data_IF_697928125035
#
_entry.id   IF_697928125035
#
_cell.length_a   1.000
_cell.length_b   1.000
_cell.length_c   1.000
_cell.angle_alpha   90.00
_cell.angle_beta   90.00
_cell.angle_gamma   90.00
#
_symmetry.space_group_name_H-M   'P 1'
#
loop_
_entity.id
_entity.type
_entity.pdbx_description
1 polymer ?
#
# COMPACT_ATOMS: atom_id res chain seq x y z
N UNK A 1 -12.16 -8.58 7.04
CA UNK A 1 -12.46 -7.42 6.06
C UNK A 1 -13.92 -7.19 4.99
N UNK A 2 -14.71 -6.66 4.43
CA UNK A 2 -16.32 -7.40 4.85
C UNK A 2 -16.46 -7.82 3.05
N UNK A 3 -15.46 -7.42 2.11
CA UNK A 3 -15.56 -8.37 1.20
C UNK A 3 -14.99 -9.58 1.09
N UNK A 4 -13.93 -9.81 1.45
CA UNK A 4 -13.16 -10.61 1.80
C UNK A 4 -14.06 -11.94 2.47
N UNK A 5 -14.51 -11.32 2.99
CA UNK A 5 -14.91 -12.75 3.99
C UNK A 5 -16.70 -12.61 3.25
N UNK A 6 -17.22 -11.55 2.29
CA UNK A 6 -18.48 -11.88 1.93
C UNK A 6 -19.03 -13.13 1.18
N UNK A 7 -17.96 -13.81 0.63
CA UNK A 7 -17.98 -15.10 -0.02
C UNK A 7 -18.41 -16.37 1.18
N UNK A 8 -17.75 -15.99 2.26
CA UNK A 8 -17.63 -16.98 3.68
C UNK A 8 -18.94 -16.93 4.16
N UNK A 9 -19.61 -15.40 4.24
CA UNK A 9 -20.78 -14.89 5.03
C UNK A 9 -21.99 -15.50 4.57
N UNK A 10 -22.07 -15.29 2.73
CA UNK A 10 -22.73 -16.04 2.08
C UNK A 10 -23.18 -17.36 2.22
N UNK A 11 -21.69 -18.25 1.39
CA UNK A 11 -21.60 -19.50 2.11
C UNK A 11 -22.47 -20.26 3.68
N UNK A 12 -21.98 -19.16 4.45
CA UNK A 12 -22.07 -19.68 5.81
C UNK A 12 -23.77 -19.83 6.11
N UNK A 13 -24.75 -18.54 5.35
CA UNK A 13 -25.83 -18.54 5.82
C UNK A 13 -26.68 -19.23 4.80
N UNK A 14 -26.54 -19.73 3.87
CA UNK A 14 -26.51 -20.78 3.19
C UNK A 14 -27.35 -21.92 4.08
N UNK A 15 -26.61 -22.70 5.00
CA UNK A 15 -26.56 -23.77 5.79
C UNK A 15 -27.46 -23.47 6.87
N UNK A 16 -27.52 -22.29 7.14
CA UNK A 16 -28.66 -22.03 8.23
C UNK A 16 -29.94 -22.26 8.71
N UNK A 17 -30.49 -23.08 9.36
CA UNK A 17 -31.87 -22.85 9.57
C UNK A 17 -32.40 -21.79 9.64
N UNK A 18 -33.66 -21.30 8.99
CA UNK A 18 -34.40 -19.89 9.28
C UNK A 18 -33.59 -18.94 8.43
N UNK A 19 -33.01 -19.41 7.50
CA UNK A 19 -32.45 -18.63 6.65
C UNK A 19 -33.19 -17.56 5.27
N UNK A 20 -33.18 -16.08 5.55
CA UNK A 20 -34.39 -15.66 4.42
C UNK A 20 -33.40 -16.04 2.83
N UNK A 21 -34.00 -16.62 2.17
CA UNK A 21 -33.92 -17.13 0.88
C UNK A 21 -34.07 -15.60 -0.09
N UNK A 22 -34.44 -14.69 0.01
CA UNK A 22 -34.28 -13.48 -0.98
C UNK A 22 -33.79 -12.68 -0.57
N UNK A 23 -33.27 -12.59 0.95
CA UNK A 23 -31.82 -11.83 1.10
C UNK A 23 -30.65 -12.67 0.71
N UNK A 24 -30.64 -14.15 0.61
CA UNK A 24 -29.73 -14.74 0.15
C UNK A 24 -28.88 -14.84 -1.07
N UNK A 25 -30.47 -14.75 -2.31
CA UNK A 25 -30.23 -14.27 -3.63
C UNK A 25 -29.51 -13.02 -3.68
N UNK A 26 -30.24 -11.92 -2.93
CA UNK A 26 -29.85 -10.92 -3.14
C UNK A 26 -28.10 -10.53 -3.37
N UNK A 27 -27.52 -11.07 -2.13
CA UNK A 27 -26.66 -10.97 -1.69
C UNK A 27 -25.21 -11.98 -2.67
N UNK A 28 -26.15 -13.07 -3.28
CA UNK A 28 -24.91 -13.02 -4.48
C UNK A 28 -24.80 -12.32 -5.45
N UNK A 29 -26.14 -12.12 -5.98
CA UNK A 29 -26.14 -10.86 -6.84
C UNK A 29 -25.57 -9.83 -7.00
N UNK A 30 -25.89 -9.33 -5.86
CA UNK A 30 -24.61 -8.05 -5.46
C UNK A 30 -23.12 -8.78 -5.58
N UNK A 31 -22.65 -9.30 -4.73
CA UNK A 31 -21.38 -9.86 -5.35
C UNK A 31 -21.19 -10.23 -6.52
N UNK A 32 -21.93 -10.79 -7.13
CA UNK A 32 -21.00 -10.76 -8.60
C UNK A 32 -21.73 -9.68 -9.32
N UNK A 33 -22.15 -8.98 -9.11
CA UNK A 33 -22.44 -7.84 -9.88
C UNK A 33 -20.81 -6.97 -9.47
N UNK A 34 -20.37 -7.04 -8.03
CA UNK A 34 -19.22 -6.19 -8.25
C UNK A 34 -17.85 -6.86 -8.64
N UNK A 35 -18.02 -7.87 -8.51
CA UNK A 35 -16.97 -9.02 -8.99
C UNK A 35 -16.76 -8.80 -10.50
N UNK A 36 -18.16 -8.19 -11.24
CA UNK A 36 -18.02 -8.33 -12.57
C UNK A 36 -17.16 -6.83 -13.09
N UNK A 37 -17.90 -5.84 -11.99
CA UNK A 37 -17.03 -4.67 -12.29
C UNK A 37 -15.71 -4.57 -11.96
N UNK A 38 -14.93 -5.33 -10.91
CA UNK A 38 -13.40 -5.53 -10.25
C UNK A 38 -12.80 -6.06 -11.91
N UNK A 39 -13.49 -7.27 -12.14
CA UNK A 39 -12.54 -7.70 -13.20
C UNK A 39 -12.44 -6.79 -14.89
N UNK A 40 -13.61 -5.98 -14.71
CA UNK A 40 -13.11 -4.56 -15.84
C UNK A 40 -12.14 -3.75 -15.46
N UNK A 41 -12.26 -3.28 -14.36
CA UNK A 41 -11.27 -2.73 -13.80
C UNK A 41 -9.71 -3.60 -13.34
N UNK A 42 -9.54 -4.53 -13.08
CA UNK A 42 -8.50 -5.65 -13.45
C UNK A 42 -7.86 -5.44 -14.78
N UNK A 43 -8.83 -5.84 -15.74
CA UNK A 43 -8.64 -5.54 -17.53
C UNK A 43 -7.88 -4.24 -17.90
N UNK A 44 -8.90 -3.23 -17.29
CA UNK A 44 -7.91 -2.19 -17.79
C UNK A 44 -6.94 -1.70 -17.16
N UNK A 45 -6.37 -2.06 -15.70
CA UNK A 45 -5.16 -1.94 -15.50
C UNK A 45 -4.18 -2.77 -15.78
N UNK A 46 -4.33 -4.21 -15.82
CA UNK A 46 -3.09 -4.88 -16.95
C UNK A 46 -3.03 -4.06 -18.72
N UNK A 47 -4.18 -3.98 -19.09
CA UNK A 47 -4.17 -3.11 -20.06
C UNK A 47 -3.01 -2.22 -20.23
N UNK A 48 -3.22 -0.98 -19.49
CA UNK A 48 -2.11 -0.44 -18.65
C UNK A 48 -0.90 -0.31 -18.90
N UNK A 49 -0.73 -1.98 -17.46
CA UNK A 49 0.87 -2.09 -17.73
C UNK A 49 1.65 -2.89 -18.08
N UNK A 50 0.68 -3.71 -19.37
CA UNK A 50 1.73 -4.12 -20.31
C UNK A 50 2.11 -3.17 -21.44
N UNK A 51 1.00 -2.27 -21.56
CA UNK A 51 2.00 -1.26 -22.61
C UNK A 51 2.82 -0.11 -21.81
N UNK A 52 2.98 0.16 -20.53
CA UNK A 52 4.14 0.44 -19.91
C UNK A 52 4.81 -0.06 -20.17
N UNK A 53 5.59 -0.99 -20.30
CA UNK A 53 6.52 -2.51 -20.37
C UNK A 53 7.09 -2.66 -19.35
N UNK A 54 7.12 -2.13 -17.74
CA UNK A 54 7.56 -1.91 -16.80
C UNK A 54 8.18 -3.28 -16.68
N UNK A 55 7.31 -4.20 -16.80
CA UNK A 55 7.57 -5.96 -16.06
C UNK A 55 8.74 -6.46 -16.98
N UNK A 56 8.81 -5.88 -18.66
CA UNK A 56 9.92 -6.39 -19.20
C UNK A 56 11.12 -5.97 -18.81
N UNK A 57 10.68 -4.45 -19.21
CA UNK A 57 12.49 -3.49 -19.36
C UNK A 57 12.91 -3.79 -17.44
N UNK A 58 12.40 -4.11 -16.25
CA UNK A 58 12.93 -4.10 -14.72
C UNK A 58 12.68 -5.53 -14.84
N UNK A 59 13.26 -6.39 -15.51
CA UNK A 59 13.10 -7.62 -15.28
C UNK A 59 13.42 -8.94 -13.52
N UNK A 60 13.85 -7.75 -13.11
CA UNK A 60 14.66 -7.89 -11.32
C UNK A 60 13.34 -7.93 -10.80
N UNK A 61 12.51 -6.64 -10.97
CA UNK A 61 11.26 -6.04 -10.30
C UNK A 61 10.53 -7.23 -10.19
N UNK A 62 9.46 -7.63 -8.78
CA UNK A 62 8.45 -8.39 -8.96
C UNK A 62 7.07 -8.04 -9.52
N UNK A 63 6.79 -8.35 -10.63
CA UNK A 63 5.77 -8.65 -11.17
C UNK A 63 4.01 -8.76 -10.41
N UNK A 64 3.58 -7.77 -9.69
CA UNK A 64 2.71 -8.21 -8.37
C UNK A 64 1.59 -7.24 -8.92
N UNK A 65 1.38 -7.27 -10.57
CA UNK A 65 0.04 -6.42 -10.82
C UNK A 65 -1.49 -7.18 -10.10
N UNK A 66 -1.92 -8.26 -9.82
CA UNK A 66 -2.63 -8.71 -9.06
C UNK A 66 -2.79 -8.24 -7.74
N UNK A 67 -1.62 -8.15 -7.28
CA UNK A 67 -1.64 -8.13 -5.53
C UNK A 67 -1.59 -7.17 -5.48
N UNK A 68 -1.24 -6.11 -6.45
CA UNK A 68 -1.48 -4.68 -5.90
C UNK A 68 -2.67 -3.85 -6.50
N UNK A 69 -3.42 -4.87 -7.07
CA UNK A 69 -5.11 -4.27 -7.44
C UNK A 69 -5.96 -5.07 -6.19
N UNK A 70 -5.36 -5.87 -5.78
CA UNK A 70 -5.81 -6.30 -4.54
C UNK A 70 -6.02 -5.38 -3.06
N UNK A 71 -4.60 -5.21 -2.98
CA UNK A 71 -4.57 -3.76 -2.28
C UNK A 71 -5.38 -2.49 -2.44
N UNK A 72 -5.59 -2.14 -3.90
CA UNK A 72 -7.02 -1.31 -4.48
C UNK A 72 -8.48 -1.66 -3.97
N UNK A 73 -8.74 -2.83 -3.97
CA UNK A 73 -9.91 -3.64 -4.06
C UNK A 73 -10.22 -3.48 -2.55
N UNK A 74 -8.94 -3.24 -1.73
CA UNK A 74 -8.97 -3.77 -0.20
C UNK A 74 -9.49 -2.55 0.57
N UNK A 75 -9.29 -1.24 0.02
CA UNK A 75 -9.76 -0.27 0.55
C UNK A 75 -11.28 -0.07 0.25
N UNK A 76 -10.98 -0.28 -1.79
CA UNK A 76 -12.67 -0.11 -1.57
C UNK A 76 -12.97 -0.82 -2.73
N UNK A 77 -14.00 -1.77 -2.18
CA UNK A 77 -14.50 -2.50 -3.41
C UNK A 77 -15.75 -2.10 -4.53
N UNK A 78 -16.51 -1.08 -3.07
CA UNK A 78 -17.81 -1.16 -4.11
C UNK A 78 -17.73 -0.63 -5.47
N UNK A 79 -18.86 -1.21 -6.52
CA UNK A 79 -18.75 -0.61 -7.96
C UNK A 79 -18.25 0.86 -8.08
N UNK A 80 -18.88 1.94 -7.26
CA UNK A 80 -18.96 3.05 -7.92
C UNK A 80 -17.56 4.07 -8.07
N UNK A 81 -16.42 3.04 -7.22
CA UNK A 81 -15.12 3.85 -6.98
C UNK A 81 -13.82 2.71 -8.23
N UNK A 82 -15.01 2.40 -9.36
CA UNK A 82 -13.45 1.85 -10.20
C UNK A 82 -12.77 2.74 -10.99
N UNK A 83 -12.54 4.26 -10.89
CA UNK A 83 -11.34 5.05 -11.74
C UNK A 83 -11.22 4.76 -10.09
N UNK A 84 -11.09 4.78 -9.24
CA UNK A 84 -9.97 5.10 -7.96
C UNK A 84 -9.85 3.62 -8.03
N UNK A 85 -9.77 2.76 -7.93
CA UNK A 85 -9.04 1.74 -7.87
C UNK A 85 -8.45 1.18 -9.00
N UNK A 86 -8.37 1.74 -10.23
CA UNK A 86 -7.73 1.84 -11.63
C UNK A 86 -6.58 2.98 -11.29
N UNK A 87 -6.65 3.80 -10.31
CA UNK A 87 -5.42 4.43 -9.73
C UNK A 87 -5.01 3.96 -8.89
N UNK A 88 -5.24 3.89 -8.30
CA UNK A 88 -4.59 3.32 -6.87
C UNK A 88 -3.84 1.87 -7.44
N UNK A 89 -4.22 1.02 -8.00
CA UNK A 89 -3.54 0.05 -8.56
C UNK A 89 -2.14 0.47 -9.16
N UNK A 90 -2.66 0.99 -9.90
CA UNK A 90 -1.04 2.03 -10.84
C UNK A 90 -0.07 2.38 -9.49
N UNK A 91 -0.55 3.24 -8.73
CA UNK A 91 0.08 3.60 -7.50
C UNK A 91 0.88 2.26 -6.79
N UNK A 92 0.44 1.52 -6.22
CA UNK A 92 0.65 0.37 -5.45
C UNK A 92 1.77 -0.16 -6.79
N UNK A 93 1.25 -0.62 -8.09
CA UNK A 93 2.42 -1.23 -8.81
C UNK A 93 4.05 -0.24 -8.70
N UNK A 94 3.70 0.90 -8.71
CA UNK A 94 5.23 1.86 -8.74
C UNK A 94 6.17 1.96 -7.39
N UNK A 95 4.71 1.61 -6.19
CA UNK A 95 5.62 1.40 -4.98
C UNK A 95 6.28 0.25 -4.83
N UNK A 96 5.61 -1.30 -5.27
CA UNK A 96 6.91 -2.52 -5.46
C UNK A 96 7.63 -2.21 -6.13
N UNK A 97 7.73 -1.74 -7.60
CA UNK A 97 8.86 -1.77 -8.49
C UNK A 97 9.94 -0.74 -8.25
N UNK A 98 9.41 0.23 -7.36
CA UNK A 98 10.67 1.14 -6.27
C UNK A 98 11.33 0.40 -5.52
N UNK A 99 10.53 -0.48 -4.79
CA UNK A 99 10.65 -1.07 -3.27
C UNK A 99 12.39 -1.79 -3.99
N UNK A 100 11.70 -2.58 -4.69
CA UNK A 100 12.69 -3.88 -5.31
C UNK A 100 14.28 -3.00 -5.84
N UNK A 101 13.91 -1.71 -6.26
CA UNK A 101 15.31 -1.10 -6.50
C UNK A 101 15.56 -0.61 -6.02
N UNK A 102 15.58 -0.17 -4.53
CA UNK A 102 16.04 -0.11 -3.22
C UNK A 102 16.50 -1.01 -2.73
N UNK A 103 15.74 -2.29 -2.70
CA UNK A 103 16.04 -3.22 -1.58
C UNK A 103 16.61 -4.14 -2.37
N UNK A 104 17.09 -4.62 -3.56
CA UNK A 104 17.36 -5.76 -4.37
C UNK A 104 18.38 -4.97 -5.36
N UNK A 105 18.05 -4.16 -6.21
CA UNK A 105 18.92 -3.71 -7.67
C UNK A 105 20.25 -2.56 -7.35
N UNK A 106 19.02 -1.79 -6.92
CA UNK A 106 20.54 -0.33 -7.48
C UNK A 106 21.38 -0.23 -6.14
N UNK A 107 22.31 0.20 -7.10
CA UNK A 107 23.44 0.70 -6.58
C UNK A 107 22.90 1.96 -5.27
N UNK A 108 24.26 1.97 -4.38
CA UNK A 108 23.99 3.22 -3.24
C UNK A 108 23.84 4.38 -4.22
N UNK A 109 25.12 4.48 -5.01
CA UNK A 109 24.93 5.82 -5.82
C UNK A 109 24.31 5.82 -6.30
N UNK A 110 23.72 4.76 -7.26
CA UNK A 110 22.23 5.08 -8.21
C UNK A 110 21.01 5.47 -6.98
N UNK A 111 21.06 4.87 -6.09
CA UNK A 111 19.56 5.38 -5.01
C UNK A 111 19.58 6.69 -4.87
N UNK A 112 20.68 7.18 -4.51
CA UNK A 112 20.95 8.94 -4.16
C UNK A 112 20.65 9.48 -5.16
N UNK A 113 20.97 9.10 -6.55
CA UNK A 113 20.33 9.72 -8.01
C UNK A 113 18.88 10.08 -8.11
N UNK A 114 18.28 8.73 -7.80
CA UNK A 114 16.80 8.32 -8.24
C UNK A 114 16.19 9.01 -7.31
N UNK A 115 17.02 9.24 -5.60
CA UNK A 115 15.82 10.00 -4.94
C UNK A 115 16.03 11.39 -5.16
N UNK A 116 17.07 11.75 -5.32
CA UNK A 116 17.18 13.44 -5.62
C UNK A 116 16.62 13.82 -7.18
N UNK A 117 16.19 12.72 -8.27
CA UNK A 117 15.52 13.03 -9.10
C UNK A 117 14.30 13.20 -9.04
N UNK A 118 13.30 12.15 -8.30
CA UNK A 118 12.04 12.41 -7.85
C UNK A 118 12.05 13.33 -6.44
N UNK A 119 12.44 14.00 -5.74
CA UNK A 119 12.75 15.11 -5.14
C UNK A 119 12.85 16.42 -5.87
N UNK A 120 13.54 16.58 -7.26
CA UNK A 120 13.36 17.84 -7.84
C UNK A 120 11.91 17.49 -9.08
N UNK A 121 11.93 16.71 -8.97
CA UNK A 121 10.09 15.72 -9.82
C UNK A 121 10.60 17.02 -11.47
N UNK A 122 11.85 16.59 -12.18
CA UNK A 122 12.22 17.11 -13.17
C UNK A 122 12.28 16.43 -14.09
N UNK A 123 12.06 16.92 -15.77
CA UNK A 123 12.82 15.32 -16.69
C UNK A 123 13.81 15.73 -17.14
N UNK A 124 14.89 17.03 -16.59
CA UNK A 124 15.95 17.60 -17.13
C UNK A 124 17.57 16.20 -16.21
N UNK A 125 16.63 15.92 -15.40
CA UNK A 125 17.58 15.34 -14.27
C UNK A 125 17.90 13.64 -14.70
N UNK A 126 16.79 12.89 -15.57
CA UNK A 126 16.72 11.95 -16.29
C UNK A 126 17.93 11.15 -16.83
N UNK A 127 18.61 12.64 -17.44
CA UNK A 127 19.93 12.19 -18.42
C UNK A 127 20.95 11.34 -17.38
N UNK A 128 20.98 11.56 -16.13
CA UNK A 128 22.04 11.34 -15.15
C UNK A 128 21.88 10.09 -14.46
N UNK A 129 20.45 9.39 -14.93
CA UNK A 129 20.06 8.47 -14.03
C UNK A 129 20.69 6.82 -14.85
N UNK A 130 20.43 5.80 -14.56
CA UNK A 130 20.77 4.78 -15.22
C UNK A 130 20.12 4.21 -16.04
N UNK A 131 19.57 3.64 -17.10
CA UNK A 131 18.93 2.85 -18.67
C UNK A 131 17.52 3.25 -17.57
N UNK A 132 17.42 1.73 -16.59
CA UNK A 132 16.21 1.51 -16.18
C UNK A 132 15.48 1.92 -14.93
N UNK A 133 16.38 2.63 -14.35
CA UNK A 133 16.00 4.24 -13.97
C UNK A 133 15.32 4.96 -13.89
N UNK A 134 16.22 5.53 -15.58
CA UNK A 134 15.16 6.46 -16.47
C UNK A 134 13.20 5.78 -16.89
N UNK A 135 13.29 4.80 -17.54
CA UNK A 135 12.53 4.02 -17.44
C UNK A 135 11.18 4.07 -16.41
N UNK A 136 11.56 3.51 -15.16
CA UNK A 136 10.66 3.80 -13.83
C UNK A 136 10.44 5.25 -13.85
N UNK A 137 11.43 5.87 -13.57
CA UNK A 137 11.23 7.46 -13.63
C UNK A 137 10.33 7.90 -14.54
N UNK A 138 10.36 7.92 -15.81
CA UNK A 138 9.78 8.59 -16.38
C UNK A 138 8.13 7.74 -16.67
N UNK A 139 8.60 6.37 -16.48
CA UNK A 139 6.76 6.11 -16.19
C UNK A 139 5.85 6.54 -15.20
N UNK A 140 6.58 6.55 -13.89
CA UNK A 140 5.92 7.15 -12.88
C UNK A 140 5.62 8.61 -12.95
N UNK A 141 6.94 9.45 -13.28
CA UNK A 141 6.67 11.11 -13.44
C UNK A 141 4.85 11.08 -14.40
N UNK A 142 4.91 10.32 -15.88
CA UNK A 142 3.30 10.53 -16.72
C UNK A 142 2.74 9.95 -16.00
N UNK A 143 2.43 8.69 -15.47
CA UNK A 143 1.02 8.46 -14.30
C UNK A 143 0.98 9.56 -13.23
N UNK A 144 1.71 9.73 -12.75
CA UNK A 144 0.95 10.95 -11.74
C UNK A 144 1.30 11.92 -12.28
N UNK A 145 1.67 12.50 -13.29
CA UNK A 145 0.93 14.02 -13.60
C UNK A 145 -0.19 13.69 -14.80
N UNK A 146 -0.60 12.49 -14.68
CA UNK A 146 -2.23 12.67 -15.52
C UNK A 146 -3.21 12.25 -14.32
N UNK A 147 -2.69 11.68 -13.43
CA UNK A 147 -3.63 11.92 -12.12
C UNK A 147 -3.69 13.21 -11.64
N UNK A 148 -2.61 13.86 -11.72
CA UNK A 148 -2.59 15.48 -11.38
C UNK A 148 -3.70 16.18 -12.26
N UNK A 149 -3.15 15.85 -13.40
CA UNK A 149 -3.98 16.29 -14.44
C UNK A 149 -5.26 16.25 -14.52
N UNK A 150 -5.98 15.06 -14.44
CA UNK A 150 -7.41 14.94 -14.34
C UNK A 150 -8.09 15.74 -12.55
N UNK A 151 -7.39 15.93 -11.87
CA UNK A 151 -7.76 17.01 -10.86
C UNK A 151 -7.43 17.82 -10.63
N UNK A 152 -6.48 18.94 -11.60
CA UNK A 152 -6.69 19.95 -11.86
C UNK A 152 -7.67 20.58 -12.73
N UNK A 153 -8.13 19.75 -13.73
CA UNK A 153 -9.15 19.84 -14.77
C UNK A 153 -10.67 20.26 -13.66
N UNK A 154 -10.79 19.59 -13.06
CA UNK A 154 -12.22 19.60 -12.26
C UNK A 154 -12.09 20.51 -11.38
N UNK A 155 -11.10 20.69 -10.24
CA UNK A 155 -10.69 21.79 -9.27
C UNK A 155 -9.92 22.80 -9.54
N UNK A 156 -9.20 22.91 -10.86
CA UNK A 156 -8.19 24.18 -11.36
C UNK A 156 -7.28 24.67 -10.06
N UNK A 157 -7.13 23.76 -9.61
CA UNK A 157 -5.74 22.95 -8.62
C UNK A 157 -4.73 22.08 -9.18
N UNK A 158 -3.45 22.87 -8.77
CA UNK A 158 -2.32 21.92 -9.55
C UNK A 158 -1.94 20.98 -7.95
N UNK A 159 -2.10 19.72 -7.83
CA UNK A 159 -1.26 18.74 -6.77
C UNK A 159 -0.41 18.09 -7.08
N UNK A 160 0.19 18.48 -8.59
CA UNK A 160 1.79 17.46 -8.73
C UNK A 160 2.84 18.35 -7.71
N UNK A 161 3.50 19.43 -6.96
CA UNK A 161 4.38 19.50 -6.15
C UNK A 161 3.88 18.79 -4.96
N UNK A 162 2.35 18.40 -4.26
CA UNK A 162 1.84 17.82 -3.25
C UNK A 162 2.45 16.40 -3.48
N UNK A 163 2.33 15.77 -4.49
CA UNK A 163 2.57 14.26 -5.27
C UNK A 163 4.33 13.92 -5.10
N UNK A 164 4.72 15.14 -5.97
CA UNK A 164 6.21 15.24 -5.81
C UNK A 164 6.97 14.69 -4.32
N UNK A 165 6.38 15.88 -3.62
CA UNK A 165 6.87 15.60 -2.42
C UNK A 165 6.74 14.46 -1.63
N UNK A 166 5.14 14.00 -1.72
CA UNK A 166 4.79 12.39 -0.64
C UNK A 166 5.57 11.73 -1.46
N UNK A 167 5.78 11.48 -3.05
CA UNK A 167 6.76 10.28 -3.32
C UNK A 167 8.34 10.39 -3.05
N UNK A 168 8.86 11.61 -2.88
CA UNK A 168 10.20 12.24 -2.24
C UNK A 168 10.33 11.62 -0.84
N UNK A 169 9.51 11.56 -0.07
CA UNK A 169 9.44 11.74 1.28
C UNK A 169 9.56 10.17 1.79
N UNK A 170 8.97 9.56 0.63
CA UNK A 170 8.52 7.82 0.66
C UNK A 170 10.21 7.05 -0.10
N UNK A 171 11.15 7.69 -0.83
CA UNK A 171 12.35 7.60 -1.32
C UNK A 171 13.73 7.90 -0.51
N UNK A 172 12.92 8.86 -0.04
CA UNK A 172 14.32 9.55 1.26
C UNK A 172 14.31 7.91 2.48
N UNK A 173 13.08 7.78 2.80
CA UNK A 173 12.77 6.44 3.61
C UNK A 173 13.00 5.33 3.41
N UNK A 174 12.96 4.79 2.25
CA UNK A 174 14.15 3.82 1.29
C UNK A 174 15.09 3.97 0.99
N UNK A 175 15.91 5.05 1.32
CA UNK A 175 17.36 5.23 0.78
C UNK A 175 18.01 5.13 1.82
N UNK A 176 17.48 5.78 3.71
CA UNK A 176 17.90 5.46 4.89
C UNK A 176 17.41 4.21 5.21
N UNK A 177 17.01 3.29 4.84
CA UNK A 177 16.49 1.67 5.61
C UNK A 177 17.89 1.02 4.20
N UNK A 178 18.39 1.46 3.44
CA UNK A 178 19.24 0.93 2.17
C UNK A 178 20.85 1.15 2.92
N UNK A 179 20.45 2.05 3.46
CA UNK A 179 21.58 2.85 3.88
C UNK A 179 21.84 1.79 5.38
N UNK A 180 20.94 1.38 6.47
CA UNK A 180 20.98 0.73 7.62
C UNK A 180 21.10 -0.11 7.06
N UNK A 181 20.86 -0.90 6.00
CA UNK A 181 20.98 -2.57 5.68
C UNK A 181 22.28 -2.65 4.87
N UNK A 182 23.28 -2.16 4.23
CA UNK A 182 24.32 -2.31 3.52
C UNK A 182 25.43 -1.28 4.87
N UNK A 183 25.16 -1.43 6.37
CA UNK A 183 25.79 -0.24 7.16
C UNK A 183 26.85 0.45 6.58
N UNK A 184 26.20 1.00 5.95
CA UNK A 184 26.92 2.70 5.69
C UNK A 184 26.86 3.71 6.74
N UNK A 185 25.39 3.23 7.73
CA UNK A 185 25.35 4.32 8.80
C UNK A 185 25.19 3.30 9.89
N UNK A 186 25.54 3.56 10.91
CA UNK A 186 24.96 2.70 12.20
C UNK A 186 23.91 2.33 12.28
N UNK A 187 23.38 1.23 12.82
CA UNK A 187 22.16 0.19 12.75
C UNK A 187 21.23 1.69 13.65
N UNK A 188 19.98 1.00 13.69
CA UNK A 188 19.29 1.90 14.12
C UNK A 188 18.37 1.26 15.53
N UNK A 189 18.15 2.58 16.42
CA UNK A 189 17.58 2.01 17.27
C UNK A 189 16.38 1.63 17.06
N UNK A 190 15.29 0.70 18.14
CA UNK A 190 13.93 0.59 17.50
C UNK A 190 12.98 1.80 17.17
N UNK A 191 12.85 2.99 17.91
CA UNK A 191 12.72 4.21 17.69
C UNK A 191 12.89 4.51 16.75
N UNK A 192 13.75 4.43 16.21
CA UNK A 192 14.96 5.08 15.04
C UNK A 192 13.81 4.61 13.46
N UNK A 193 14.18 3.35 14.31
CA UNK A 193 13.34 2.52 12.95
C UNK A 193 11.73 2.78 12.65
N UNK A 194 11.30 3.12 13.78
CA UNK A 194 9.79 2.95 13.70
C UNK A 194 9.71 4.57 12.61
N UNK A 195 10.16 5.14 13.63
CA UNK A 195 9.91 6.42 12.86
C UNK A 195 10.20 6.43 11.35
N UNK A 196 11.00 6.13 10.54
CA UNK A 196 11.40 5.91 9.49
C UNK A 196 10.48 4.73 8.92
N UNK A 197 10.37 3.61 9.50
CA UNK A 197 9.52 2.98 8.86
C UNK A 197 8.19 2.66 8.53
N UNK A 198 7.16 3.40 8.88
CA UNK A 198 6.13 3.97 8.77
C UNK A 198 5.88 4.79 7.28
N UNK A 199 6.78 5.24 7.29
CA UNK A 199 6.56 5.97 5.70
C UNK A 199 7.38 5.06 4.50
N UNK A 200 7.88 4.40 5.27
CA UNK A 200 9.06 3.44 3.95
C UNK A 200 7.87 2.67 3.78
N UNK A 201 7.32 2.19 4.36
CA UNK A 201 5.85 1.25 3.94
C UNK A 201 4.74 1.34 3.42
N UNK A 202 4.94 2.78 2.47
CA UNK A 202 4.41 2.95 1.79
C UNK A 202 2.38 3.65 2.04
N UNK A 203 2.49 3.45 3.31
CA UNK A 203 1.02 3.71 3.81
C UNK A 203 0.64 5.16 3.86
N UNK A 204 1.36 6.22 3.77
CA UNK A 204 1.30 7.39 3.33
C UNK A 204 1.00 7.99 2.29
N UNK A 205 1.47 7.13 1.17
CA UNK A 205 1.51 7.54 -0.28
C UNK A 205 0.43 6.79 -0.73
N UNK A 206 -0.07 5.73 -0.29
CA UNK A 206 -1.49 5.25 -0.84
C UNK A 206 -2.76 6.33 -0.24
N UNK A 207 -2.74 6.61 1.19
CA UNK A 207 -3.48 7.37 1.79
C UNK A 207 -4.01 8.84 0.93
N UNK A 208 -2.36 9.27 0.54
CA UNK A 208 -2.62 10.77 0.11
C UNK A 208 -3.07 10.56 -1.75
N UNK A 209 -2.65 9.94 -1.94
CA UNK A 209 -3.43 9.26 -3.27
C UNK A 209 -4.86 8.53 -3.66
N UNK A 210 -5.12 7.89 -2.48
CA UNK A 210 -6.61 7.77 -2.19
C UNK A 210 -7.34 8.98 -2.07
N UNK A 211 -6.94 9.79 -0.98
CA UNK A 211 -7.35 11.51 -0.47
C UNK A 211 -7.98 11.74 -1.66
N UNK A 212 -7.17 12.30 -3.14
CA UNK A 212 -7.20 12.87 -4.09
C UNK A 212 -7.81 11.62 -5.25
N UNK A 213 -7.77 10.60 -5.14
CA UNK A 213 -8.85 9.78 -5.95
C UNK A 213 -10.13 9.88 -5.72
N UNK A 214 -11.00 10.42 -4.28
CA UNK A 214 -11.49 10.39 -3.71
C UNK A 214 -12.22 11.58 -3.86
N UNK A 215 -11.86 12.38 -4.49
CA UNK A 215 -12.09 13.72 -4.97
C UNK A 215 -12.03 15.16 -3.72
N UNK A 216 -11.00 14.28 -3.05
CA UNK A 216 -10.97 15.53 -1.77
C UNK A 216 -10.72 16.99 -1.85
N UNK A 217 -11.53 17.35 -0.91
CA UNK A 217 -11.74 18.78 -1.18
C UNK A 217 -10.87 19.56 -0.40
N UNK A 218 -10.77 21.12 -1.06
CA UNK A 218 -9.32 21.52 -1.19
C UNK A 218 -9.37 22.40 0.06
N UNK A 219 -10.04 22.03 1.63
CA UNK A 219 -9.92 22.84 2.54
C UNK A 219 -8.27 22.99 3.08
N UNK A 220 -8.01 24.14 3.29
CA UNK A 220 -6.81 24.40 3.22
C UNK A 220 -5.95 23.62 4.82
N UNK A 221 -7.23 23.53 5.76
CA UNK A 221 -6.51 22.98 7.06
C UNK A 221 -6.43 21.39 6.82
N UNK A 222 -7.61 20.69 5.93
CA UNK A 222 -7.12 19.27 5.60
C UNK A 222 -6.00 19.05 4.79
N UNK A 223 -5.80 19.68 3.62
CA UNK A 223 -4.64 19.69 3.12
C UNK A 223 -3.19 20.12 3.77
N UNK A 224 -3.22 20.90 4.87
CA UNK A 224 -1.95 20.68 5.67
C UNK A 224 -1.93 19.50 6.40
N UNK A 225 -3.28 19.12 6.68
CA UNK A 225 -3.17 17.94 7.89
C UNK A 225 -2.57 16.81 7.37
N UNK A 226 -3.20 16.38 5.90
CA UNK A 226 -2.59 15.47 4.90
C UNK A 226 -1.04 16.06 4.84
N UNK A 227 -0.39 16.95 4.28
CA UNK A 227 1.08 17.31 3.79
C UNK A 227 1.89 17.33 4.70
N UNK A 228 1.53 17.46 6.36
CA UNK A 228 1.93 17.15 7.70
C UNK A 228 2.21 15.57 8.27
N UNK A 229 1.49 14.55 7.32
CA UNK A 229 1.64 13.63 8.03
C UNK A 229 1.20 13.11 9.37
N UNK A 230 -0.25 14.17 9.70
CA UNK A 230 -0.88 13.81 10.49
C UNK A 230 -1.66 12.24 11.23
N UNK A 231 -1.82 12.01 12.32
CA UNK A 231 -2.20 11.02 12.94
C UNK A 231 -3.35 10.12 12.31
N UNK A 232 -4.01 10.82 11.28
CA UNK A 232 -4.77 10.08 10.54
C UNK A 232 -4.09 9.05 9.61
N UNK A 233 -2.98 9.38 8.94
CA UNK A 233 -2.06 8.98 8.41
C UNK A 233 -1.13 7.84 8.75
N UNK A 234 -0.66 8.15 10.14
CA UNK A 234 0.59 7.37 11.00
C UNK A 234 0.06 6.48 11.22
N UNK A 235 -1.29 6.19 12.26
CA UNK A 235 -1.17 4.91 12.64
C UNK A 235 -1.80 3.82 11.66
N UNK A 236 -2.47 4.10 10.97
CA UNK A 236 -2.98 2.91 9.96
C UNK A 236 -1.52 2.45 9.21
N UNK A 237 -0.89 3.70 8.82
CA UNK A 237 1.19 3.12 7.86
C UNK A 237 1.79 2.26 9.21
N UNK A 238 1.34 2.59 10.85
CA UNK A 238 2.19 1.67 11.70
C UNK A 238 1.80 0.23 11.67
N UNK A 239 0.48 0.51 11.64
CA UNK A 239 -0.15 -0.87 11.63
C UNK A 239 0.36 -1.51 10.76
N UNK A 240 0.34 -0.90 9.50
CA UNK A 240 0.89 -1.67 8.16
C UNK A 240 2.17 -1.88 8.26
N UNK A 241 3.06 -1.32 8.78
CA UNK A 241 4.55 -1.80 8.69
C UNK A 241 4.67 -2.72 10.12
N UNK A 242 4.07 -2.84 11.09
CA UNK A 242 4.25 -3.68 12.35
C UNK A 242 3.85 -5.28 11.65
N UNK A 243 2.05 -5.33 10.86
CA UNK A 243 2.02 -6.41 10.44
C UNK A 243 3.00 -6.86 9.68
N UNK A 244 3.45 -6.01 8.35
CA UNK A 244 4.69 -6.52 7.44
C UNK A 244 5.92 -7.13 7.59
N UNK A 245 6.49 -6.10 8.98
CA UNK A 245 7.56 -6.69 9.84
C UNK A 245 7.38 -8.13 10.60
N UNK A 246 5.81 -8.37 11.30
CA UNK A 246 5.79 -9.46 11.70
C UNK A 246 6.07 -11.16 11.00
N UNK A 247 5.09 -10.68 9.73
CA UNK A 247 5.31 -11.56 8.50
C UNK A 247 6.58 -12.29 7.69
N UNK A 248 7.07 -11.30 7.64
CA UNK A 248 8.72 -11.34 6.92
C UNK A 248 9.84 -11.28 7.44
N UNK A 249 9.91 -10.84 8.83
CA UNK A 249 11.24 -10.69 9.49
C UNK A 249 11.45 -11.92 10.03
N UNK A 250 11.27 -13.21 9.90
CA UNK A 250 11.91 -14.84 10.06
C UNK A 250 12.85 -14.48 8.86
N UNK A 251 12.28 -14.57 7.13
CA UNK A 251 12.97 -14.73 5.72
C UNK A 251 14.19 -13.78 6.01
N UNK A 252 13.87 -12.80 6.12
CA UNK A 252 14.97 -11.27 6.29
C UNK A 252 15.77 -11.57 7.14
N UNK A 253 15.82 -12.08 8.31
CA UNK A 253 16.62 -12.61 9.40
C UNK A 253 17.60 -13.82 9.04
N UNK A 254 16.53 -14.73 8.30
CA UNK A 254 17.55 -15.86 7.59
C UNK A 254 18.66 -15.68 6.54
N UNK A 255 17.94 -14.66 5.73
CA UNK A 255 18.51 -14.26 4.56
C UNK A 255 20.10 -13.00 4.90
N UNK A 256 20.44 -12.79 6.31
CA UNK A 256 21.03 -11.91 7.02
C UNK A 256 20.16 -10.62 7.12
N UNK A 257 19.57 -9.64 6.53
CA UNK A 257 18.83 -9.14 6.95
C UNK A 257 18.76 -8.59 8.41
N UNK A 258 19.09 -7.45 9.13
CA UNK A 258 18.78 -6.93 10.18
C UNK A 258 18.21 -5.75 10.93
N UNK A 259 17.96 -5.40 9.92
CA UNK A 259 16.93 -3.65 9.98
C UNK A 259 15.46 -4.07 10.20
N UNK A 260 14.59 -4.45 11.03
CA UNK A 260 13.28 -4.61 11.05
C UNK A 260 12.89 -4.65 12.19
N UNK A 261 11.71 -4.51 12.56
CA UNK A 261 10.90 -3.56 13.76
C UNK A 261 11.66 -5.25 15.18
N UNK A 262 11.46 -6.20 14.63
CA UNK A 262 11.48 -7.11 15.65
C UNK A 262 13.58 -7.36 15.83
N UNK A 263 14.16 -7.27 15.33
CA UNK A 263 15.51 -7.12 15.28
C UNK A 263 15.81 -6.13 15.73
N UNK A 264 15.32 -4.83 15.67
CA UNK A 264 15.72 -3.62 16.12
C UNK A 264 15.35 -3.68 18.14
N UNK A 265 13.84 -3.98 17.97
CA UNK A 265 13.75 -4.30 19.32
C UNK A 265 14.50 -5.74 20.43
N UNK A 266 14.61 -6.28 19.79
CA UNK A 266 15.71 -7.08 20.36
C UNK A 266 17.02 -6.84 20.90
N UNK A 267 17.87 -5.86 19.97
CA UNK A 267 19.15 -5.70 19.87
C UNK A 267 18.49 -4.37 21.40
N UNK A 268 17.99 -3.54 21.28
CA UNK A 268 17.67 -2.47 22.23
C UNK A 268 17.20 -2.60 23.74
N UNK A 269 16.42 -3.91 23.75
CA UNK A 269 16.30 -4.46 24.88
C UNK A 269 16.77 -5.67 25.35
N UNK A 270 17.69 -6.61 25.38
CA UNK A 270 18.20 -7.53 24.76
C UNK A 270 17.63 -9.02 25.69
N UNK A 271 16.35 -9.05 24.46
CA UNK A 271 15.13 -9.84 24.75
C UNK A 271 15.46 -11.13 23.66
N UNK A 272 14.33 -12.12 23.49
CA UNK A 272 14.30 -12.94 22.29
C UNK A 272 13.30 -12.47 21.62
N UNK A 273 13.04 -13.09 20.18
CA UNK A 273 12.59 -13.16 19.50
C UNK A 273 11.05 -12.96 19.70
N UNK A 274 10.28 -13.98 20.45
CA UNK A 274 8.89 -14.60 20.89
C UNK A 274 8.36 -12.97 21.13
N UNK A 275 9.12 -12.77 22.40
CA UNK A 275 9.14 -11.67 23.44
C UNK A 275 8.93 -10.43 22.45
N UNK A 276 9.52 -9.88 21.81
CA UNK A 276 10.15 -9.13 20.53
C UNK A 276 8.70 -9.13 19.95
N UNK A 277 8.38 -10.22 19.07
CA UNK A 277 6.91 -10.24 18.25
C UNK A 277 5.77 -10.04 19.09
N UNK A 278 5.46 -10.54 20.81
CA UNK A 278 4.91 -10.33 21.37
C UNK A 278 4.85 -8.91 21.61
N UNK A 279 5.89 -8.22 22.39
CA UNK A 279 5.76 -6.69 22.22
C UNK A 279 4.95 -5.74 20.82
N UNK A 280 5.40 -6.23 19.38
CA UNK A 280 4.57 -5.70 18.28
C UNK A 280 3.87 -6.32 18.01
N UNK A 281 2.83 -7.07 18.87
CA UNK A 281 1.20 -7.33 18.68
C UNK A 281 0.83 -6.02 19.45
N UNK A 282 1.16 -6.10 21.11
CA UNK A 282 0.89 -4.82 21.84
C UNK A 282 0.68 -3.67 20.94
N UNK A 283 1.91 -3.42 20.96
CA UNK A 283 1.92 -1.97 19.67
C UNK A 283 1.01 -1.70 18.79
N UNK A 284 0.27 -3.00 17.92
CA UNK A 284 -0.71 -2.93 16.75
C UNK A 284 -1.83 -2.43 17.51
N UNK A 285 -1.85 -2.96 18.60
CA UNK A 285 -3.02 -3.10 19.21
C UNK A 285 -3.54 -1.50 19.68
N UNK A 286 -2.32 -0.75 20.47
CA UNK A 286 -2.02 0.20 20.68
C UNK A 286 -2.20 1.21 19.73
N UNK A 287 -1.92 0.91 18.92
CA UNK A 287 -1.93 1.53 17.75
C UNK A 287 -3.54 1.91 16.83
N UNK A 288 -3.94 0.86 17.17
CA UNK A 288 -5.49 0.39 16.39
C UNK A 288 -6.43 1.19 17.81
N UNK A 289 -5.82 1.54 18.81
CA UNK A 289 -7.18 2.69 19.88
C UNK A 289 -7.08 3.77 19.70
N UNK A 290 -5.15 4.39 19.60
CA UNK A 290 -5.25 5.41 18.78
C UNK A 290 -5.72 6.04 17.62
N UNK A 291 -5.74 4.75 16.30
CA UNK A 291 -6.64 5.52 15.74
C UNK A 291 -7.71 5.15 15.28
N UNK A 292 -8.55 4.74 16.05
CA UNK A 292 -10.09 4.84 16.85
C UNK A 292 -10.62 5.99 16.76
N UNK A 293 -9.85 6.34 17.80
CA UNK A 293 -10.03 7.62 18.46
C UNK A 293 -9.81 8.91 17.72
N UNK A 294 -8.79 8.50 16.67
CA UNK A 294 -8.69 9.66 15.86
C UNK A 294 -9.50 10.14 14.75
N UNK A 295 -9.95 8.40 14.26
CA UNK A 295 -11.25 8.44 13.45
C UNK A 295 -12.50 8.66 13.88
N UNK A 296 -12.64 8.48 14.87
CA UNK A 296 -13.89 8.84 15.44
C UNK A 296 -14.57 10.18 15.43
N UNK A 297 -13.32 11.02 16.42
CA UNK A 297 -13.43 11.85 16.29
C UNK A 297 -13.29 12.75 15.56
N UNK A 298 -12.65 12.53 13.95
CA UNK A 298 -12.52 13.76 12.92
C UNK A 298 -13.58 14.00 12.22
N UNK A 299 -13.85 15.19 12.02
CA UNK A 299 -15.09 15.85 10.91
C UNK A 299 -14.42 16.56 9.95
N UNK A 300 -13.21 16.49 9.76
CA UNK A 300 -12.45 17.11 8.73
C UNK A 300 -12.08 16.62 7.46
N UNK A 301 -12.43 15.52 7.26
CA UNK A 301 -11.98 14.10 5.93
C UNK A 301 -14.11 13.75 5.77
N UNK A 302 -13.92 13.57 4.81
CA UNK A 302 -14.40 11.89 3.61
C UNK A 302 -15.10 11.10 4.47
N UNK A 303 -16.15 10.46 4.69
CA UNK A 303 -16.25 9.13 4.95
C UNK A 303 -15.64 7.90 4.75
N UNK A 304 -15.91 8.19 3.08
CA UNK A 304 -15.04 7.34 2.09
C UNK A 304 -13.74 7.55 2.58
N UNK A 305 -12.67 8.18 2.96
CA UNK A 305 -11.82 8.29 2.75
C UNK A 305 -10.83 7.75 4.35
N UNK A 306 -11.89 8.11 5.49
CA UNK A 306 -11.97 7.73 6.60
C UNK A 306 -12.10 6.12 6.89
N UNK A 307 -13.01 5.55 6.41
CA UNK A 307 -12.97 4.27 5.53
C UNK A 307 -11.76 3.52 5.29
N UNK A 308 -11.20 4.25 4.25
CA UNK A 308 -9.90 3.86 3.23
C UNK A 308 -8.53 3.81 4.74
N UNK A 309 -8.56 4.76 5.55
CA UNK A 309 -7.52 4.73 6.41
C UNK A 309 -7.90 3.38 7.71
N UNK A 310 -8.87 3.07 7.75
CA UNK A 310 -8.82 2.04 8.44
C UNK A 310 -9.14 0.76 7.76
N UNK A 311 -9.37 0.97 6.62
CA UNK A 311 -9.09 -0.02 5.87
C UNK A 311 -7.60 -0.67 5.39
N UNK A 312 -6.80 0.17 5.28
CA UNK A 312 -5.57 0.06 5.37
C UNK A 312 -5.27 -0.38 5.96
N UNK A 313 -5.19 -0.49 7.52
CA UNK A 313 -4.57 -1.12 8.65
C UNK A 313 -5.32 -2.69 8.88
N UNK A 314 -6.70 -2.64 8.00
CA UNK A 314 -7.32 -4.52 7.97
C UNK A 314 -6.28 -5.05 6.89
N UNK A 315 -6.24 -4.18 5.73
CA UNK A 315 -5.93 -4.53 4.49
C UNK A 315 -3.98 -5.65 5.08
N UNK A 316 -3.56 -4.83 5.99
CA UNK A 316 -2.24 -5.36 6.55
C UNK A 316 -2.36 -6.30 7.18
N UNK A 317 -3.40 -6.21 7.97
CA UNK A 317 -3.97 -7.63 8.28
C UNK A 317 -3.89 -8.67 7.66
N UNK A 318 -4.80 -8.76 6.66
CA UNK A 318 -5.04 -9.75 5.80
C UNK A 318 -4.53 -10.09 4.59
N UNK A 319 -3.25 -9.10 4.13
CA UNK A 319 -2.02 -9.74 3.45
C UNK A 319 -0.91 -10.45 3.98
N UNK A 320 -0.85 -9.96 5.46
CA UNK A 320 0.00 -10.64 6.22
C UNK A 320 -0.51 -11.45 7.41
N UNK A 321 -1.60 -11.67 7.61
CA UNK A 321 -1.85 -13.05 8.41
C UNK A 321 -0.88 -14.32 8.61
N UNK A 322 -0.29 -14.93 7.14
CA UNK A 322 -0.18 -16.19 7.20
C UNK A 322 1.21 -16.26 6.52
N UNK A 323 2.02 -14.84 6.36
CA UNK A 323 2.94 -14.81 5.39
C UNK A 323 3.12 -13.65 4.76
N UNK A 324 4.09 -12.91 3.60
CA UNK A 324 4.12 -12.54 2.98
C UNK A 324 3.20 -12.56 1.16
N UNK A 325 1.96 -12.07 1.22
CA UNK A 325 0.97 -12.29 0.49
C UNK A 325 0.49 -11.52 -0.66
N UNK A 326 1.94 -10.38 -0.61
CA UNK A 326 1.44 -9.72 -1.54
C UNK A 326 3.50 -10.35 -2.35
N UNK A 327 4.54 -10.41 -1.77
CA UNK A 327 5.61 -10.55 -2.74
C UNK A 327 5.91 -11.95 -2.85
N UNK A 328 5.39 -12.97 -2.31
CA UNK A 328 5.80 -14.32 -2.41
C UNK A 328 3.97 -15.04 -1.99
N UNK A 329 3.00 -14.66 -2.43
CA UNK A 329 1.76 -15.27 -2.11
C UNK A 329 1.78 -17.08 -1.88
N UNK A 330 1.10 -17.71 -1.35
CA UNK A 330 1.12 -19.14 -0.87
C UNK A 330 0.05 -19.16 -1.57
N UNK A 331 -0.36 -20.66 -1.69
CA UNK A 331 -1.67 -21.01 -2.76
C UNK A 331 -2.87 -20.40 -2.09
N UNK A 332 -2.77 -20.50 -0.61
CA UNK A 332 -3.92 -20.28 -0.35
C UNK A 332 -4.40 -18.49 -0.43
N UNK A 333 -3.55 -17.23 -0.04
CA UNK A 333 -3.82 -16.32 -0.44
C UNK A 333 -3.97 -16.34 -1.81
N UNK A 334 -3.49 -16.86 -3.21
CA UNK A 334 -3.82 -16.92 -4.70
C UNK A 334 -5.36 -17.32 -4.20
N UNK A 335 -5.48 -18.45 -3.73
CA UNK A 335 -7.47 -18.82 -3.84
C UNK A 335 -8.13 -17.82 -3.36
N UNK A 336 -7.73 -17.04 -1.79
CA UNK A 336 -8.31 -15.87 -1.48
C UNK A 336 -8.91 -14.58 -2.51
N UNK A 337 -7.62 -14.59 -3.31
CA UNK A 337 -7.56 -13.61 -4.44
C UNK A 337 -8.68 -13.89 -5.85
N UNK A 338 -8.53 -15.47 -6.44
CA UNK A 338 -9.30 -15.99 -7.15
C UNK A 338 -10.95 -15.86 -7.00
N UNK A 339 -11.02 -16.05 -5.53
CA UNK A 339 -12.71 -16.50 -5.17
C UNK A 339 -13.19 -15.33 -5.32
N UNK A 340 -12.43 -13.85 -5.21
CA UNK A 340 -13.38 -12.94 -5.25
C UNK A 340 -13.40 -12.09 -6.27
N UNK A 341 -11.91 -12.46 -6.89
CA UNK A 341 -12.24 -11.25 -8.34
C UNK A 341 -12.36 -12.60 -9.58
N UNK A 342 -12.15 -13.70 -9.51
CA UNK A 342 -12.14 -14.30 -10.61
C UNK A 342 -13.78 -15.39 -10.50
N UNK A 343 -14.07 -15.60 -9.48
CA UNK A 343 -14.65 -17.05 -9.54
C UNK A 343 -15.91 -16.79 -8.92
N UNK A 344 -16.74 -17.12 -9.45
CA UNK A 344 -18.36 -16.18 -9.16
C UNK A 344 -18.68 -16.97 -7.89
N UNK A 345 -20.22 -16.88 -7.34
CA UNK A 345 -21.04 -17.40 -6.32
C UNK A 345 -22.12 -18.04 -6.70
N UNK A 346 -22.05 -19.61 -7.51
CA UNK A 346 -23.25 -20.20 -8.17
C UNK A 346 -24.33 -20.76 -7.27
N UNK A 347 -25.35 -21.06 -7.70
CA UNK A 347 -26.21 -21.73 -6.78
C UNK A 347 -25.96 -23.31 -5.96
#
# INVERSE_FOLDING_TARGET
MVMLEARWYIESCKKKEGTNMTLLELAKLEFNMAQSVLQQDLKSVSWWWNNLGLAKELSFSRDRLVECFFVAVSLMYEPQFSSYRQGLTKVASFITTIDDIYDIYGTMSELELFTDAVERWDIDVVQSLPNYMKICFLALYNTINEMAYGFLRKHEHNIIPNLAKLWADMLKAFLKEAKWSHKEIDPPTFSEYLENAWRSVSGTVILVHTYYLLDGDENKKTLLQLMTYDKILRWPSIIFRLCNDLATSSEEIARGGTVNSISCYMNDNGVNEEQARQHIKVLIDGAWKKMNQDTIGSNAFMKSFLQSTINLARMAHCIYHRGDSHSSPDPKSKKEVLTLIVEPITD
#
